data_IF_363995372222
#
_entry.id   IF_363995372222
#
_cell.length_a   1.000
_cell.length_b   1.000
_cell.length_c   1.000
_cell.angle_alpha   90.00
_cell.angle_beta   90.00
_cell.angle_gamma   90.00
#
_symmetry.space_group_name_H-M   'P 1'
#
loop_
_entity.id
_entity.type
_entity.pdbx_description
1 polymer ?
#
# COMPACT_ATOMS: atom_id res chain seq x y z
N UNK A 1 -2.22 -5.52 2.22
CA UNK A 1 -0.82 -5.21 2.04
C UNK A 1 -0.99 -3.36 1.95
N UNK A 2 0.21 -2.66 2.45
CA UNK A 2 -0.37 -1.14 2.58
C UNK A 2 -0.09 -0.98 1.40
N UNK A 3 -0.27 0.00 0.20
CA UNK A 3 -0.21 0.64 -0.93
C UNK A 3 0.40 1.94 -1.30
N UNK A 4 0.59 2.66 0.13
CA UNK A 4 1.64 3.47 0.35
C UNK A 4 2.92 3.55 0.21
N UNK A 5 3.68 2.21 0.31
CA UNK A 5 4.42 1.74 -0.11
C UNK A 5 5.22 2.47 -1.84
N UNK A 6 3.78 1.83 -2.32
CA UNK A 6 4.04 1.38 -3.84
C UNK A 6 3.57 2.81 -4.25
N UNK A 7 2.65 3.75 -4.20
CA UNK A 7 2.25 4.66 -4.59
C UNK A 7 2.51 6.04 -3.94
N UNK A 8 1.98 7.02 -4.91
CA UNK A 8 2.44 8.06 -4.33
C UNK A 8 1.04 8.95 -3.70
N UNK A 9 1.01 10.18 -3.06
CA UNK A 9 -0.45 10.48 -2.48
C UNK A 9 -1.68 10.26 -3.36
N UNK A 10 -1.24 10.97 -4.15
CA UNK A 10 -2.47 10.90 -5.75
C UNK A 10 -3.38 9.97 -6.18
N UNK A 11 -2.33 8.82 -6.70
CA UNK A 11 -2.68 7.86 -6.83
C UNK A 11 -3.28 7.01 -5.59
N UNK A 12 -2.68 6.65 -4.40
CA UNK A 12 -3.12 6.48 -3.13
C UNK A 12 -4.66 6.83 -3.33
N UNK A 13 -5.27 8.24 -3.16
CA UNK A 13 -6.26 8.98 -3.11
C UNK A 13 -7.55 8.37 -4.41
N UNK A 14 -6.98 8.29 -5.54
CA UNK A 14 -7.51 7.66 -6.81
C UNK A 14 -7.88 5.89 -6.67
N UNK A 15 -7.41 5.62 -6.63
CA UNK A 15 -7.31 4.28 -5.68
C UNK A 15 -8.46 3.68 -5.03
N UNK A 16 -8.44 4.64 -3.77
CA UNK A 16 -9.51 4.35 -2.12
C UNK A 16 -10.71 4.84 -3.42
N UNK A 17 -10.55 5.81 -4.03
CA UNK A 17 -12.18 6.76 -3.96
C UNK A 17 -12.83 5.68 -5.25
N UNK A 18 -11.62 5.80 -6.22
CA UNK A 18 -12.41 4.07 -7.30
C UNK A 18 -12.63 2.76 -6.75
N UNK A 19 -11.70 2.47 -5.79
CA UNK A 19 -12.69 1.27 -5.21
C UNK A 19 -13.72 1.66 -4.14
N UNK A 20 -14.24 2.60 -3.60
CA UNK A 20 -15.14 3.43 -2.75
C UNK A 20 -16.31 3.39 -4.10
N UNK A 21 -15.85 4.01 -5.24
CA UNK A 21 -17.16 4.14 -6.45
C UNK A 21 -17.64 2.56 -6.44
N UNK A 22 -16.65 1.78 -7.44
CA UNK A 22 -16.72 0.82 -7.73
C UNK A 22 -17.52 -0.32 -6.47
N UNK A 23 -17.16 -0.49 -4.93
CA UNK A 23 -18.36 -0.74 -4.65
C UNK A 23 -19.56 -0.52 -4.20
N UNK A 24 -20.03 0.81 -4.15
CA UNK A 24 -21.54 1.13 -4.46
C UNK A 24 -21.72 1.50 -5.80
N UNK A 25 -21.39 0.99 -6.67
CA UNK A 25 -21.57 1.04 -8.28
C UNK A 25 -22.59 0.37 -8.45
N UNK A 26 -22.39 -1.12 -8.29
CA UNK A 26 -23.31 -2.36 -8.57
C UNK A 26 -24.71 -2.21 -7.93
N UNK A 27 -24.94 -1.44 -6.20
CA UNK A 27 -25.92 -1.16 -5.75
C UNK A 27 -26.89 -0.12 -6.35
N UNK A 28 -25.92 0.88 -7.01
CA UNK A 28 -27.00 2.06 -7.80
C UNK A 28 -27.29 1.43 -9.21
N UNK A 29 -26.85 0.55 -9.95
CA UNK A 29 -27.02 0.33 -11.47
C UNK A 29 -27.67 -0.83 -11.28
N UNK A 30 -27.83 -2.43 -10.71
CA UNK A 30 -28.20 -3.02 -10.76
C UNK A 30 -29.89 -2.87 -10.09
N UNK A 31 -30.83 -3.34 -10.66
CA UNK A 31 -32.25 -3.61 -9.67
C UNK A 31 -32.37 -4.61 -10.16
N UNK A 32 -32.64 -5.57 -9.22
CA UNK A 32 -33.01 -7.02 -9.54
C UNK A 32 -34.05 -7.37 -10.55
N UNK A 33 -35.61 -6.09 -10.56
CA UNK A 33 -37.10 -6.65 -10.69
C UNK A 33 -36.77 -6.29 -12.45
N UNK A 34 -35.59 -4.87 -12.39
CA UNK A 34 -35.81 -4.28 -13.99
C UNK A 34 -34.75 -5.37 -14.84
N UNK A 35 -34.35 -5.82 -14.47
CA UNK A 35 -32.80 -6.18 -15.03
C UNK A 35 -32.82 -7.50 -15.43
N UNK A 36 -33.48 -8.58 -14.39
CA UNK A 36 -33.48 -10.03 -14.11
C UNK A 36 -34.85 -10.78 -13.85
N UNK A 37 -35.29 -10.44 -12.77
CA UNK A 37 -36.44 -10.77 -11.94
C UNK A 37 -37.63 -10.85 -12.95
N UNK A 38 -37.95 -9.74 -13.58
CA UNK A 38 -39.33 -9.98 -14.55
C UNK A 38 -39.02 -10.65 -15.78
N UNK A 39 -38.18 -10.36 -16.22
CA UNK A 39 -38.09 -10.94 -17.54
C UNK A 39 -38.18 -13.18 -16.99
N UNK A 40 -37.54 -13.14 -15.40
CA UNK A 40 -37.74 -14.88 -15.06
C UNK A 40 -39.05 -15.62 -14.70
N UNK A 41 -39.13 -14.24 -14.35
CA UNK A 41 -40.59 -14.87 -13.89
C UNK A 41 -41.96 -15.10 -15.05
N UNK A 42 -41.32 -14.44 -15.98
CA UNK A 42 -42.35 -14.10 -17.29
C UNK A 42 -42.29 -15.64 -17.97
N UNK A 43 -40.70 -16.33 -17.92
CA UNK A 43 -40.56 -17.44 -17.88
C UNK A 43 -40.66 -18.73 -17.40
N UNK A 44 -40.94 -18.14 -16.14
CA UNK A 44 -41.09 -19.17 -15.35
C UNK A 44 -42.74 -19.69 -15.30
N UNK A 45 -43.42 -18.20 -15.54
CA UNK A 45 -45.04 -18.53 -15.52
C UNK A 45 -45.15 -19.12 -17.22
N UNK A 46 -44.23 -19.06 -17.93
CA UNK A 46 -44.99 -20.04 -19.40
C UNK A 46 -44.84 -21.36 -19.26
N UNK A 47 -43.55 -21.32 -18.54
CA UNK A 47 -43.32 -22.45 -18.62
C UNK A 47 -44.49 -23.69 -17.79
N UNK A 48 -44.82 -24.86 -18.35
CA UNK A 48 -45.32 -26.01 -17.63
C UNK A 48 -44.46 -26.75 -16.40
N UNK A 49 -45.54 -26.91 -15.52
CA UNK A 49 -44.81 -27.57 -14.29
C UNK A 49 -43.85 -28.89 -14.39
N UNK A 50 -44.63 -29.77 -15.66
CA UNK A 50 -43.42 -30.62 -15.80
C UNK A 50 -42.19 -30.34 -16.55
N UNK A 51 -42.61 -29.34 -17.27
CA UNK A 51 -41.12 -28.38 -17.80
C UNK A 51 -40.18 -27.81 -17.07
N UNK A 52 -40.78 -27.45 -16.23
CA UNK A 52 -39.58 -27.16 -15.01
C UNK A 52 -39.18 -28.22 -14.20
N UNK A 53 -39.87 -29.16 -13.64
CA UNK A 53 -39.39 -30.08 -13.19
C UNK A 53 -38.49 -30.83 -14.03
N UNK A 54 -38.75 -30.72 -15.40
CA UNK A 54 -37.63 -31.56 -16.51
C UNK A 54 -36.80 -30.75 -16.24
N UNK A 55 -36.44 -29.17 -16.17
CA UNK A 55 -35.51 -28.48 -16.19
C UNK A 55 -34.39 -28.94 -14.97
N UNK A 56 -35.06 -28.93 -13.69
CA UNK A 56 -35.00 -28.70 -12.06
C UNK A 56 -33.76 -29.96 -12.13
N UNK A 57 -34.35 -31.03 -12.92
CA UNK A 57 -33.60 -32.58 -12.98
C UNK A 57 -32.50 -32.43 -13.31
N UNK A 58 -32.35 -32.26 -14.77
CA UNK A 58 -31.44 -31.48 -15.72
C UNK A 58 -30.23 -30.82 -14.47
N UNK A 59 -30.64 -29.80 -13.84
CA UNK A 59 -29.67 -28.72 -13.28
C UNK A 59 -29.12 -29.85 -11.91
N UNK A 60 -29.92 -30.83 -11.69
CA UNK A 60 -29.60 -31.65 -10.68
C UNK A 60 -28.45 -32.79 -10.81
N UNK A 61 -28.37 -32.97 -11.99
CA UNK A 61 -27.38 -34.18 -12.34
C UNK A 61 -26.35 -33.62 -13.01
N UNK A 62 -26.65 -32.01 -13.79
CA UNK A 62 -25.09 -31.41 -14.00
C UNK A 62 -24.15 -30.72 -13.41
N UNK A 63 -22.77 -31.61 -13.25
CA UNK A 63 -22.04 -31.52 -12.68
C UNK A 63 -20.54 -30.18 -13.47
N UNK A 64 -20.85 -29.89 -13.23
CA UNK A 64 -19.77 -28.88 -14.05
C UNK A 64 -18.29 -29.21 -13.87
N UNK A 65 -17.49 -29.37 -14.85
CA UNK A 65 -16.28 -29.35 -14.25
C UNK A 65 -15.45 -28.65 -13.31
N UNK A 66 -14.07 -29.12 -12.49
CA UNK A 66 -13.96 -27.88 -11.90
C UNK A 66 -12.90 -26.70 -12.43
N UNK A 67 -12.54 -27.52 -13.90
CA UNK A 67 -11.23 -27.17 -14.96
C UNK A 67 -12.01 -26.05 -15.72
N UNK A 68 -13.75 -26.20 -15.65
CA UNK A 68 -14.26 -25.34 -16.47
C UNK A 68 -14.22 -23.65 -16.43
N UNK A 69 -13.69 -22.96 -17.79
CA UNK A 69 -13.12 -21.49 -17.11
C UNK A 69 -14.87 -20.44 -16.56
N UNK A 70 -15.98 -21.31 -17.10
CA UNK A 70 -17.17 -21.05 -16.54
C UNK A 70 -17.78 -21.84 -15.69
N UNK A 71 -17.13 -22.10 -14.30
CA UNK A 71 -16.99 -23.27 -13.50
C UNK A 71 -17.86 -22.49 -12.17
N UNK A 72 -17.68 -21.30 -12.20
CA UNK A 72 -18.44 -20.30 -11.40
C UNK A 72 -19.69 -19.92 -11.78
N UNK A 73 -19.83 -19.31 -13.23
CA UNK A 73 -20.61 -18.84 -13.07
C UNK A 73 -22.39 -19.42 -13.63
N UNK A 74 -21.53 -20.44 -14.00
CA UNK A 74 -22.58 -22.11 -14.16
C UNK A 74 -23.05 -22.46 -12.89
N UNK A 75 -22.23 -22.26 -11.98
CA UNK A 75 -22.77 -22.41 -9.96
C UNK A 75 -23.98 -21.80 -9.76
N UNK A 76 -23.36 -20.80 -9.95
CA UNK A 76 -23.97 -19.09 -9.20
C UNK A 76 -25.43 -19.56 -10.44
N UNK A 77 -25.55 -19.63 -11.81
CA UNK A 77 -26.59 -19.36 -12.11
C UNK A 77 -27.84 -20.78 -12.01
N UNK A 78 -27.39 -21.80 -11.66
CA UNK A 78 -27.62 -23.18 -11.50
C UNK A 78 -28.14 -22.86 -9.96
N UNK A 79 -28.08 -22.50 -8.89
CA UNK A 79 -28.35 -21.72 -7.35
C UNK A 79 -29.22 -20.58 -7.70
N UNK A 80 -29.40 -19.98 -8.32
CA UNK A 80 -30.08 -18.84 -8.68
C UNK A 80 -31.21 -19.13 -9.40
N UNK A 81 -31.56 -20.19 -10.36
CA UNK A 81 -32.48 -20.90 -11.28
C UNK A 81 -32.86 -21.89 -9.55
N UNK A 82 -32.40 -22.43 -8.99
CA UNK A 82 -33.39 -23.69 -7.94
C UNK A 82 -33.81 -22.53 -7.15
N UNK A 83 -33.15 -21.36 -6.69
CA UNK A 83 -34.00 -20.47 -5.71
C UNK A 83 -35.14 -20.07 -6.13
N UNK A 84 -35.42 -19.52 -7.26
CA UNK A 84 -36.57 -18.92 -7.96
C UNK A 84 -37.21 -20.24 -8.32
N UNK A 85 -37.13 -21.04 -8.87
CA UNK A 85 -37.91 -22.00 -9.16
C UNK A 85 -38.40 -22.66 -7.74
N UNK A 86 -38.28 -22.41 -6.89
CA UNK A 86 -38.52 -23.09 -5.40
C UNK A 86 -39.39 -21.97 -4.44
N UNK A 87 -39.28 -20.77 -4.80
CA UNK A 87 -40.02 -19.39 -4.13
C UNK A 87 -39.44 -18.71 -3.21
N UNK A 88 -38.33 -19.38 -3.46
CA UNK A 88 -36.63 -18.43 -2.69
C UNK A 88 -36.53 -17.45 -3.04
N UNK A 89 -37.69 -16.32 -3.64
CA UNK A 89 -37.30 -15.47 -4.46
C UNK A 89 -36.36 -14.34 -3.87
N UNK A 90 -36.34 -13.85 -2.64
CA UNK A 90 -35.58 -12.74 -2.19
C UNK A 90 -34.09 -13.28 -1.90
N UNK A 91 -33.81 -14.81 -1.41
CA UNK A 91 -32.54 -14.37 -1.67
C UNK A 91 -31.78 -15.10 -2.90
N UNK A 92 -32.90 -15.49 -3.49
CA UNK A 92 -32.48 -15.04 -4.92
C UNK A 92 -32.37 -14.10 -5.91
N UNK A 93 -32.72 -12.79 -5.05
CA UNK A 93 -32.69 -11.27 -5.51
C UNK A 93 -31.25 -11.00 -4.66
N UNK A 94 -31.01 -11.36 -3.65
CA UNK A 94 -29.74 -11.26 -2.89
C UNK A 94 -28.56 -11.93 -3.59
N UNK A 95 -28.46 -12.96 -4.08
CA UNK A 95 -27.52 -13.68 -4.84
C UNK A 95 -27.29 -13.21 -6.21
N UNK A 96 -28.02 -12.46 -6.89
CA UNK A 96 -28.20 -11.56 -8.05
C UNK A 96 -27.71 -10.24 -7.76
N UNK A 97 -27.82 -9.61 -6.46
CA UNK A 97 -26.76 -8.55 -6.39
C UNK A 97 -25.46 -9.17 -5.99
N UNK A 98 -25.19 -10.07 -5.25
CA UNK A 98 -23.64 -10.86 -5.00
C UNK A 98 -23.19 -11.06 -6.26
N UNK A 99 -23.61 -11.76 -7.43
CA UNK A 99 -23.17 -11.86 -8.76
C UNK A 99 -22.62 -10.55 -9.65
N UNK A 100 -23.46 -9.63 -9.57
CA UNK A 100 -22.87 -8.36 -10.06
C UNK A 100 -21.77 -7.75 -8.97
N UNK A 101 -22.21 -7.17 -8.04
CA UNK A 101 -21.12 -7.22 -7.20
C UNK A 101 -19.92 -7.66 -7.93
N UNK A 102 -19.82 -8.84 -7.81
CA UNK A 102 -18.26 -9.97 -7.95
C UNK A 102 -18.17 -9.68 -9.41
N UNK A 103 -19.26 -9.15 -10.75
CA UNK A 103 -18.91 -8.81 -12.20
C UNK A 103 -17.91 -7.68 -12.18
N UNK A 104 -18.52 -6.40 -11.50
CA UNK A 104 -18.29 -5.07 -11.05
C UNK A 104 -17.12 -5.15 -10.58
N UNK A 105 -16.79 -5.79 -9.79
CA UNK A 105 -14.76 -6.32 -8.78
C UNK A 105 -14.38 -6.47 -9.74
N UNK A 106 -14.75 -7.68 -10.75
CA UNK A 106 -13.57 -8.24 -11.51
C UNK A 106 -13.37 -7.45 -12.53
N UNK A 107 -14.61 -6.45 -13.57
CA UNK A 107 -14.21 -5.45 -14.26
C UNK A 107 -13.46 -4.40 -14.18
N UNK A 108 -13.36 -4.07 -12.75
CA UNK A 108 -12.66 -2.83 -12.48
C UNK A 108 -11.30 -3.25 -11.96
N UNK A 109 -10.70 -4.66 -11.61
CA UNK A 109 -9.65 -4.95 -11.53
C UNK A 109 -8.62 -4.65 -11.65
N UNK A 110 -8.78 -4.53 -13.51
CA UNK A 110 -8.17 -4.11 -14.69
C UNK A 110 -7.45 -2.97 -14.29
N UNK A 111 -8.68 -2.12 -13.91
CA UNK A 111 -8.33 -0.70 -13.49
C UNK A 111 -7.21 -0.56 -12.45
N UNK A 112 -7.51 -1.26 -11.76
CA UNK A 112 -6.62 -0.64 -9.88
C UNK A 112 -5.54 -1.32 -10.35
N UNK A 113 -5.16 -2.83 -11.11
CA UNK A 113 -3.92 -3.37 -10.69
C UNK A 113 -3.12 -2.55 -12.24
N UNK A 114 -3.69 -1.68 -13.08
CA UNK A 114 -2.78 -1.18 -14.28
C UNK A 114 -2.39 -0.01 -13.16
N UNK A 115 -3.48 0.79 -12.55
CA UNK A 115 -2.91 1.69 -11.85
C UNK A 115 -1.70 1.73 -10.58
N UNK A 116 -2.14 0.41 -9.90
CA UNK A 116 -0.51 0.03 -9.03
C UNK A 116 0.36 -0.15 -9.57
N UNK A 117 0.38 -1.13 -10.92
CA UNK A 117 1.57 -1.14 -11.75
C UNK A 117 2.15 0.27 -12.45
N UNK A 118 1.26 1.07 -12.68
CA UNK A 118 1.97 2.22 -13.13
C UNK A 118 2.25 3.31 -12.25
N UNK A 119 1.58 3.28 -11.37
CA UNK A 119 2.09 4.47 -10.37
C UNK A 119 3.27 3.85 -9.41
N UNK A 120 3.62 2.48 -9.38
CA UNK A 120 4.72 2.05 -8.39
C UNK A 120 6.26 1.98 -9.81
N UNK A 121 5.82 1.90 -10.90
CA UNK A 121 6.99 2.48 -11.72
C UNK A 121 7.21 3.48 -11.32
N UNK A 122 6.10 4.32 -11.45
CA UNK A 122 6.26 6.22 -11.59
C UNK A 122 7.23 6.61 -10.21
N UNK A 123 6.58 6.21 -8.89
CA UNK A 123 7.34 5.93 -7.93
C UNK A 123 8.84 5.98 -7.89
N UNK A 124 9.18 4.68 -8.65
CA UNK A 124 10.62 4.10 -8.54
C UNK A 124 11.26 4.84 -8.87
N UNK A 125 11.01 5.59 -10.27
CA UNK A 125 11.64 6.25 -11.08
C UNK A 125 11.89 7.37 -10.70
N UNK A 126 11.38 8.49 -9.59
CA UNK A 126 10.75 9.51 -9.07
C UNK A 126 12.17 9.48 -8.00
N UNK A 127 12.22 8.33 -7.06
CA UNK A 127 13.02 7.97 -6.46
C UNK A 127 14.27 8.13 -7.18
N UNK A 128 15.12 7.00 -8.03
CA UNK A 128 16.04 7.17 -8.87
C UNK A 128 15.92 8.47 -9.14
N UNK A 129 15.70 8.72 -9.75
CA UNK A 129 15.63 10.51 -10.30
C UNK A 129 16.07 11.33 -9.39
N UNK A 130 16.08 11.79 -7.85
CA UNK A 130 15.63 12.33 -6.83
C UNK A 130 16.79 11.76 -5.66
N UNK A 131 17.02 10.74 -5.98
CA UNK A 131 18.43 10.03 -5.29
C UNK A 131 19.96 10.70 -5.73
N UNK A 132 20.83 10.68 -4.80
CA UNK A 132 21.93 11.38 -5.22
C UNK A 132 22.58 10.81 -6.23
N UNK A 133 23.00 11.36 -7.55
CA UNK A 133 23.65 10.96 -8.00
C UNK A 133 25.19 10.50 -8.62
N UNK A 134 25.52 10.39 -7.33
CA UNK A 134 27.03 10.00 -7.28
C UNK A 134 27.28 8.73 -7.18
N UNK A 135 28.23 8.38 -7.99
CA UNK A 135 28.60 6.68 -8.43
C UNK A 135 29.39 6.20 -7.28
N UNK A 136 29.65 6.88 -5.79
CA UNK A 136 30.01 5.81 -4.08
C UNK A 136 29.07 6.38 -3.75
N UNK A 137 27.68 6.68 -3.76
CA UNK A 137 27.03 7.17 -2.55
C UNK A 137 26.28 5.90 -2.14
N UNK A 138 25.91 4.83 -2.70
CA UNK A 138 25.63 3.62 -2.21
C UNK A 138 26.84 2.54 -0.89
N UNK A 139 27.95 2.72 -2.05
CA UNK A 139 29.18 2.34 -0.85
C UNK A 139 29.29 3.04 0.11
N UNK A 140 29.73 4.48 -0.08
CA UNK A 140 29.94 5.27 1.37
C UNK A 140 28.63 5.71 2.04
N UNK A 141 27.94 5.50 2.03
CA UNK A 141 26.24 5.49 2.87
C UNK A 141 26.49 4.03 3.51
N UNK A 142 26.92 2.79 2.86
CA UNK A 142 26.34 1.02 3.68
C UNK A 142 27.77 1.62 4.56
N UNK A 143 28.74 2.18 4.27
CA UNK A 143 29.92 2.35 5.37
C UNK A 143 29.98 3.12 6.34
N UNK A 144 29.09 4.47 6.11
CA UNK A 144 28.62 5.61 7.48
C UNK A 144 27.84 4.40 8.16
N UNK A 145 26.85 3.92 7.61
CA UNK A 145 25.81 2.91 8.28
C UNK A 145 26.44 1.95 9.20
N UNK A 146 27.38 0.90 8.42
CA UNK A 146 28.10 -0.26 9.22
C UNK A 146 29.14 0.48 10.06
N UNK A 147 29.60 1.62 9.83
CA UNK A 147 30.71 2.44 11.06
C UNK A 147 29.90 2.65 12.37
N UNK A 148 28.93 3.19 11.70
CA UNK A 148 28.26 3.98 13.28
C UNK A 148 27.46 2.87 13.53
N UNK A 149 26.84 1.61 13.07
CA UNK A 149 26.25 0.60 13.97
C UNK A 149 26.92 -0.38 14.98
N UNK A 150 28.58 -0.25 14.11
CA UNK A 150 29.45 -0.71 15.36
C UNK A 150 30.34 0.41 16.30
N UNK A 151 30.22 1.38 16.19
CA UNK A 151 30.73 3.09 16.50
C UNK A 151 29.76 3.53 16.98
N UNK A 152 28.70 3.74 17.46
CA UNK A 152 27.16 4.67 17.29
C UNK A 152 27.98 6.12 18.26
N UNK A 153 28.93 5.80 19.13
CA UNK A 153 29.52 7.19 19.41
C UNK A 153 30.92 8.08 18.59
N UNK A 154 30.96 7.58 17.31
CA UNK A 154 31.72 8.23 16.61
C UNK A 154 30.90 9.47 15.98
N UNK A 155 31.66 10.70 16.25
CA UNK A 155 31.36 12.19 15.78
C UNK A 155 30.63 12.08 14.05
N UNK A 156 29.56 12.90 13.89
CA UNK A 156 29.69 13.31 12.68
C UNK A 156 30.44 14.45 11.33
N UNK A 157 31.69 14.41 12.35
CA UNK A 157 32.79 15.58 11.96
C UNK A 157 33.84 14.52 12.38
N UNK A 158 34.10 12.93 13.01
CA UNK A 158 35.29 12.26 12.59
C UNK A 158 35.08 11.39 11.86
N UNK A 159 33.51 11.23 11.29
CA UNK A 159 33.15 10.24 10.04
C UNK A 159 33.81 11.05 8.98
N UNK A 160 33.23 11.81 8.96
CA UNK A 160 32.98 12.66 7.29
C UNK A 160 35.13 13.10 6.87
N UNK A 161 35.89 13.02 8.30
CA UNK A 161 37.27 13.21 8.28
C UNK A 161 37.94 11.53 7.54
N UNK A 162 37.68 10.57 8.17
CA UNK A 162 37.95 9.08 7.94
C UNK A 162 37.54 9.01 6.16
N UNK A 163 36.46 9.55 5.79
CA UNK A 163 35.83 9.66 4.50
C UNK A 163 36.64 10.20 3.71
N UNK A 164 36.77 11.60 4.12
CA UNK A 164 37.73 12.12 2.72
C UNK A 164 39.17 12.12 2.81
N UNK A 165 39.49 11.22 3.49
CA UNK A 165 40.76 10.42 3.84
C UNK A 165 40.75 9.50 3.19
N UNK A 166 39.96 8.57 3.17
CA UNK A 166 39.87 7.41 1.96
C UNK A 166 39.31 7.25 0.25
N UNK A 167 38.90 8.56 0.31
CA UNK A 167 38.39 9.22 -1.21
C UNK A 167 38.70 10.04 -1.28
N UNK A 168 40.16 10.74 -0.86
CA UNK A 168 40.86 11.31 -1.58
C UNK A 168 40.15 12.27 -2.96
N UNK A 169 39.75 13.05 -3.04
CA UNK A 169 39.41 13.70 -4.60
C UNK A 169 37.78 13.18 -5.22
N UNK A 170 37.86 12.09 -4.12
CA UNK A 170 36.11 11.81 -5.18
C UNK A 170 35.16 12.21 -4.31
N UNK A 171 35.03 12.74 -3.49
CA UNK A 171 34.01 13.37 -2.91
C UNK A 171 34.23 14.38 -1.91
N UNK A 172 33.64 15.84 -2.29
CA UNK A 172 34.01 16.60 -0.96
C UNK A 172 32.89 16.81 0.68
N UNK A 173 33.31 17.76 0.85
CA UNK A 173 32.73 17.43 2.38
C UNK A 173 31.09 18.40 2.33
N UNK A 174 31.14 18.42 1.63
CA UNK A 174 29.68 19.65 1.32
C UNK A 174 28.50 18.18 1.11
N UNK A 175 29.16 17.45 0.49
CA UNK A 175 28.53 16.13 -0.04
C UNK A 175 28.37 15.28 0.61
N UNK A 176 29.44 15.19 1.50
CA UNK A 176 29.33 14.41 2.56
C UNK A 176 28.31 14.39 4.02
N UNK A 177 28.42 15.71 3.90
CA UNK A 177 26.98 16.79 5.30
C UNK A 177 25.87 16.52 4.51
N UNK A 178 25.64 16.86 3.52
CA UNK A 178 24.25 16.67 2.98
C UNK A 178 24.06 15.45 2.67
N UNK A 179 24.28 13.92 2.45
CA UNK A 179 24.05 12.82 2.43
C UNK A 179 23.66 12.23 3.92
N UNK A 180 24.45 12.61 4.85
CA UNK A 180 23.92 12.29 6.16
C UNK A 180 22.98 13.16 6.93
N UNK A 181 22.30 14.40 6.12
CA UNK A 181 21.91 15.20 7.18
C UNK A 181 20.30 14.28 6.46
N UNK A 182 20.42 14.65 4.47
CA UNK A 182 18.97 14.40 3.96
C UNK A 182 18.66 12.27 4.34
N UNK A 183 19.80 11.66 4.84
CA UNK A 183 19.59 10.36 4.63
C UNK A 183 19.63 10.12 6.38
N UNK A 184 19.31 10.84 7.30
CA UNK A 184 19.09 10.69 8.67
C UNK A 184 19.82 9.64 9.05
N UNK A 185 21.29 9.75 8.30
CA UNK A 185 22.43 8.38 8.88
C UNK A 185 22.89 8.91 10.00
N UNK A 186 23.11 9.67 10.79
CA UNK A 186 23.45 9.98 11.96
C UNK A 186 23.39 9.16 12.94
N UNK A 187 23.54 8.12 14.12
CA UNK A 187 22.82 7.73 15.19
C UNK A 187 22.25 8.51 16.15
N UNK A 188 21.05 8.49 16.41
CA UNK A 188 20.51 9.81 17.54
C UNK A 188 21.35 9.71 18.62
N UNK A 189 21.39 10.64 19.40
CA UNK A 189 22.78 11.41 19.69
C UNK A 189 21.75 10.28 21.38
N UNK A 190 23.31 10.00 21.68
CA UNK A 190 23.44 9.23 22.92
C UNK A 190 22.73 10.62 24.32
N UNK A 191 21.58 10.19 24.89
CA UNK A 191 20.57 11.26 25.82
C UNK A 191 21.33 11.63 27.08
N UNK A 192 22.35 11.47 27.50
CA UNK A 192 23.26 11.48 28.26
C UNK A 192 24.77 12.28 27.73
N UNK A 193 24.42 13.73 27.08
CA UNK A 193 25.33 14.51 28.08
C UNK A 193 26.04 14.78 29.95
N UNK A 194 26.72 13.99 29.86
CA UNK A 194 26.79 14.20 31.53
C UNK A 194 27.34 15.57 31.53
N UNK A 195 26.41 16.31 32.05
CA UNK A 195 26.60 17.86 32.74
C UNK A 195 27.97 17.19 33.44
N UNK A 196 29.08 17.81 33.31
CA UNK A 196 30.22 18.02 34.91
C UNK A 196 30.27 19.46 35.05
N UNK A 197 29.85 19.78 35.84
CA UNK A 197 30.22 21.00 36.54
C UNK A 197 31.63 21.37 36.13
N UNK A 198 32.15 22.65 35.98
CA UNK A 198 33.53 23.22 36.09
C UNK A 198 34.14 22.87 37.51
N UNK A 199 34.81 22.37 37.43
CA UNK A 199 36.24 22.40 38.76
C UNK A 199 37.05 23.38 38.68
N UNK A 200 37.11 24.56 39.84
CA UNK A 200 37.68 25.69 39.52
C UNK A 200 38.81 24.71 40.45
N UNK A 201 39.75 24.78 40.58
CA UNK A 201 41.07 24.86 41.26
C UNK A 201 41.38 26.02 42.54
N UNK A 202 41.52 25.27 43.57
CA UNK A 202 41.55 26.70 44.59
C UNK A 202 42.40 27.68 44.63
N UNK A 203 43.74 28.13 44.43
CA UNK A 203 44.22 28.63 43.37
C UNK A 203 43.90 29.80 42.89
N UNK A 204 42.74 29.45 41.99
CA UNK A 204 41.78 30.24 41.38
C UNK A 204 40.07 30.68 41.80
N UNK A 205 40.16 30.10 43.20
CA UNK A 205 38.66 30.52 43.97
C UNK A 205 38.51 31.77 44.58
N UNK A 206 39.46 33.09 44.11
CA UNK A 206 39.45 34.12 44.96
C UNK A 206 40.00 35.06 44.68
N UNK A 207 39.90 36.11 43.47
CA UNK A 207 39.94 37.74 43.80
C UNK A 207 38.75 38.29 43.20
N UNK A 208 38.13 38.80 44.56
CA UNK A 208 37.02 39.82 44.59
C UNK A 208 37.88 40.71 43.18
N UNK A 209 37.18 40.63 42.30
CA UNK A 209 37.26 42.18 41.16
C UNK A 209 36.47 43.07 41.72
N UNK A 210 37.06 44.01 42.22
CA UNK A 210 36.55 45.29 43.18
C UNK A 210 35.19 46.20 42.35
N UNK A 211 34.26 46.24 43.23
CA UNK A 211 33.65 47.72 43.01
C UNK A 211 34.38 48.77 41.99
N UNK A 212 33.03 49.78 41.58
CA UNK A 212 32.65 50.44 40.45
C UNK A 212 31.35 50.75 40.37
N UNK A 213 30.72 51.58 41.47
CA UNK A 213 29.68 52.55 41.70
C UNK A 213 30.11 53.60 41.52
N UNK A 214 29.60 54.96 41.11
CA UNK A 214 29.90 55.91 40.85
C UNK A 214 30.46 56.41 42.02
#
# INVERSE_FOLDING_TARGET
MSLEKYLDSERLNFVNVFMKFVRNFGDLQFNYNRDLGNEIRKDFNQTSRGGLKSILHKIRKDKPSKDDAHFEDKTLAKVFLVLESHDFSSLAEDMALVIERRNIRERSQEVIYKEISDGSAFKQRSIAASGPRHRLYDEIVAIMKSTWRHNPALSKRKMISKLLMRYEDKVDEKTLKDWITKGKLAPPRPIKNKNSDLVIPPEYASKKIFEGGE
#
